data_IF_316691036786
#
_entry.id   IF_316691036786
#
_cell.length_a   1.000
_cell.length_b   1.000
_cell.length_c   1.000
_cell.angle_alpha   90.00
_cell.angle_beta   90.00
_cell.angle_gamma   90.00
#
_symmetry.space_group_name_H-M   'P 1'
#
loop_
_entity.id
_entity.type
_entity.pdbx_description
1 polymer ?
#
# COMPACT_ATOMS: atom_id res chain seq x y z
N UNK A 1 3.54 23.19 19.60
CA UNK A 1 4.68 22.49 18.56
C UNK A 1 3.72 21.37 18.23
N UNK A 2 3.45 21.02 16.37
CA UNK A 2 3.16 19.70 16.17
C UNK A 2 4.02 18.90 16.66
N UNK A 3 4.21 17.97 17.36
CA UNK A 3 4.95 16.89 18.00
C UNK A 3 5.38 15.92 16.51
N UNK A 4 6.94 15.74 16.24
CA UNK A 4 7.39 14.94 15.25
C UNK A 4 7.00 13.57 15.74
N UNK A 5 5.86 12.89 15.60
CA UNK A 5 5.77 11.16 15.73
C UNK A 5 5.85 10.80 14.73
N UNK A 6 5.81 9.27 14.62
CA UNK A 6 5.10 8.02 13.92
C UNK A 6 3.97 8.31 13.78
N UNK A 7 3.13 8.27 13.08
CA UNK A 7 1.73 7.74 13.10
C UNK A 7 1.42 6.45 13.27
N UNK A 8 1.91 5.15 13.08
CA UNK A 8 2.08 4.14 13.29
C UNK A 8 2.71 3.66 13.85
N UNK A 9 2.70 3.12 15.11
CA UNK A 9 3.52 2.71 16.11
C UNK A 9 3.35 1.41 16.59
N UNK A 10 4.12 0.64 17.57
CA UNK A 10 3.61 -0.66 18.33
C UNK A 10 3.36 0.28 19.61
N UNK A 11 3.40 -1.24 20.17
CA UNK A 11 2.25 -0.92 21.89
C UNK A 11 3.44 -0.24 22.97
N UNK A 12 4.61 -0.15 21.97
CA UNK A 12 5.70 0.24 22.93
C UNK A 12 6.28 1.92 22.44
N UNK A 13 5.31 2.02 21.42
CA UNK A 13 5.64 3.51 20.59
C UNK A 13 6.97 3.42 19.62
N UNK A 14 7.69 2.27 19.60
CA UNK A 14 8.26 2.40 18.43
C UNK A 14 7.76 2.41 16.89
N UNK A 15 7.85 2.87 15.74
CA UNK A 15 7.47 2.85 14.23
C UNK A 15 7.59 2.00 14.09
N UNK A 16 6.01 1.28 13.06
CA UNK A 16 6.42 -0.08 12.53
C UNK A 16 7.56 -0.17 11.91
N UNK A 17 8.22 -1.40 11.37
CA UNK A 17 9.12 -1.80 10.81
C UNK A 17 8.51 -2.64 9.53
N UNK A 18 9.12 -2.82 8.64
CA UNK A 18 8.84 -3.15 7.28
C UNK A 18 8.30 -4.76 7.33
N UNK A 19 8.89 -5.36 7.99
CA UNK A 19 9.00 -6.86 8.49
C UNK A 19 7.22 -6.77 8.98
N UNK A 20 7.22 -5.93 10.23
CA UNK A 20 6.45 -6.32 11.11
C UNK A 20 4.96 -6.16 9.93
N UNK A 21 4.70 -4.50 9.15
CA UNK A 21 3.77 -4.58 8.38
C UNK A 21 3.48 -5.85 7.04
N UNK A 22 4.70 -6.05 6.70
CA UNK A 22 4.10 -7.70 5.87
C UNK A 22 3.78 -8.59 6.53
N UNK A 23 3.96 -8.83 7.90
CA UNK A 23 3.13 -9.95 8.94
C UNK A 23 1.85 -9.78 9.04
N UNK A 24 1.39 -8.25 9.63
CA UNK A 24 0.08 -7.92 9.62
C UNK A 24 -0.41 -8.31 7.88
N UNK A 25 0.26 -8.54 7.01
CA UNK A 25 -0.52 -8.59 5.67
C UNK A 25 -0.67 -9.58 5.30
N UNK A 26 0.42 -11.15 5.93
CA UNK A 26 -0.16 -12.44 6.02
C UNK A 26 -0.93 -12.89 7.52
N UNK A 27 -1.05 -12.08 8.00
CA UNK A 27 -2.29 -12.60 9.01
C UNK A 27 -3.18 -11.69 7.80
N UNK A 28 -3.91 -11.02 7.35
CA UNK A 28 -4.96 -10.78 6.93
C UNK A 28 -5.33 -11.78 5.85
N UNK A 29 -4.07 -12.18 5.08
CA UNK A 29 -4.60 -12.83 4.05
C UNK A 29 -4.84 -14.13 4.78
N UNK A 30 -4.46 -14.93 5.68
CA UNK A 30 -4.80 -16.12 6.41
C UNK A 30 -6.06 -15.67 7.29
N UNK A 31 -6.81 -14.79 7.78
CA UNK A 31 -7.83 -14.47 8.07
C UNK A 31 -9.02 -14.21 6.61
N UNK A 32 -8.38 -14.07 5.73
CA UNK A 32 -9.05 -13.67 4.28
C UNK A 32 -9.08 -15.19 4.03
N UNK A 33 -8.76 -16.31 4.26
CA UNK A 33 -8.64 -17.48 3.41
C UNK A 33 -7.78 -18.24 2.37
N UNK A 34 -6.69 -16.87 1.91
CA UNK A 34 -5.79 -16.99 1.06
C UNK A 34 -4.32 -17.32 1.74
N UNK A 35 -4.12 -17.73 0.78
CA UNK A 35 -2.50 -18.89 0.54
C UNK A 35 -1.65 -17.47 1.09
N UNK A 36 -1.20 -17.24 2.59
CA UNK A 36 0.15 -16.77 2.96
C UNK A 36 1.32 -16.25 2.48
N UNK A 37 1.65 -17.47 1.69
CA UNK A 37 2.68 -17.70 0.71
C UNK A 37 2.69 -17.07 -0.53
N UNK A 38 1.45 -16.96 -1.40
CA UNK A 38 1.30 -16.23 -2.12
C UNK A 38 1.03 -14.81 -2.04
N UNK A 39 0.51 -14.46 -0.63
CA UNK A 39 0.63 -12.59 -0.21
C UNK A 39 2.04 -12.39 -0.12
N UNK A 40 2.33 -12.08 -0.92
CA UNK A 40 3.51 -11.01 -1.52
C UNK A 40 3.23 -9.47 -0.77
N UNK A 41 3.47 -9.92 0.21
CA UNK A 41 3.35 -7.92 0.99
C UNK A 41 3.89 -7.22 0.35
N UNK A 42 4.32 -7.06 -0.38
CA UNK A 42 4.96 -6.03 -0.80
C UNK A 42 4.13 -4.74 -1.54
N UNK A 43 4.81 -3.74 -0.97
CA UNK A 43 3.83 -2.30 -0.99
C UNK A 43 3.45 -2.06 -3.02
N UNK A 44 4.19 -2.81 -3.69
CA UNK A 44 4.10 -2.33 -5.17
C UNK A 44 2.22 -3.01 -5.49
N UNK A 45 2.58 -4.03 -5.26
CA UNK A 45 1.09 -5.34 -5.54
C UNK A 45 0.03 -4.62 -5.26
N UNK A 46 -0.12 -3.64 -3.88
CA UNK A 46 -1.35 -2.92 -2.71
C UNK A 46 -1.25 -1.90 -4.02
N UNK A 47 -0.42 -0.91 -4.33
CA UNK A 47 -0.26 0.68 -5.35
C UNK A 47 -0.86 0.05 -6.65
N UNK A 48 -0.45 -1.05 -6.92
CA UNK A 48 -0.89 -1.77 -8.34
C UNK A 48 -2.18 -2.32 -8.55
N UNK A 49 -2.85 -3.30 -7.55
CA UNK A 49 -4.25 -3.08 -7.37
C UNK A 49 -5.16 -2.19 -7.03
N UNK A 50 -4.65 -0.90 -6.31
CA UNK A 50 -5.12 0.36 -5.97
C UNK A 50 -5.30 1.53 -7.25
N UNK A 51 -4.42 1.36 -8.16
CA UNK A 51 -4.36 1.81 -9.77
C UNK A 51 -4.90 1.52 -10.85
N UNK A 52 -4.97 0.10 -10.41
CA UNK A 52 -6.15 -0.82 -11.45
C UNK A 52 -7.67 -0.41 -11.17
N UNK A 53 -8.05 -0.30 -9.75
CA UNK A 53 -9.52 -0.33 -8.95
C UNK A 53 -9.61 1.49 -9.46
N UNK A 54 -8.99 2.19 -9.06
CA UNK A 54 -9.27 3.78 -9.19
C UNK A 54 -9.59 4.20 -10.37
N UNK A 55 -8.72 3.30 -11.36
CA UNK A 55 -9.09 3.63 -13.29
C UNK A 55 -10.73 2.91 -13.54
N UNK A 56 -10.90 1.67 -13.25
CA UNK A 56 -11.99 0.94 -13.67
C UNK A 56 -13.16 1.54 -13.07
N UNK A 57 -12.95 2.56 -11.58
CA UNK A 57 -14.52 2.63 -11.10
C UNK A 57 -14.46 4.21 -11.63
N UNK A 58 -13.58 4.55 -12.49
CA UNK A 58 -14.35 6.11 -13.29
C UNK A 58 -13.24 7.09 -12.92
N UNK A 59 -12.04 6.55 -12.41
CA UNK A 59 -10.78 7.79 -11.62
C UNK A 59 -9.53 8.44 -12.97
N UNK A 60 -9.56 9.09 -12.94
CA UNK A 60 -8.45 9.89 -14.26
C UNK A 60 -7.24 9.55 -14.24
N UNK A 61 -6.65 9.06 -15.10
CA UNK A 61 -5.24 8.85 -15.52
C UNK A 61 -4.52 10.23 -14.49
N UNK A 62 -4.67 11.47 -14.87
CA UNK A 62 -4.05 12.45 -14.03
C UNK A 62 -4.29 12.68 -12.27
N UNK A 63 -5.82 12.00 -12.16
CA UNK A 63 -5.89 12.02 -10.82
C UNK A 63 -5.29 11.17 -10.08
N UNK A 64 -4.82 9.80 -10.57
CA UNK A 64 -4.33 8.72 -10.33
C UNK A 64 -2.85 9.30 -9.75
N UNK A 65 -2.44 10.14 -10.78
CA UNK A 65 -0.65 10.60 -10.72
C UNK A 65 -0.64 11.09 -9.69
N UNK A 66 -1.59 12.42 -9.15
CA UNK A 66 -1.20 13.15 -8.52
C UNK A 66 -1.52 12.40 -6.72
N UNK A 67 -2.04 11.51 -6.98
CA UNK A 67 -2.89 10.55 -5.61
C UNK A 67 -2.21 9.98 -5.09
N UNK A 68 -0.85 8.96 -6.16
CA UNK A 68 0.21 8.29 -6.17
C UNK A 68 1.58 9.00 -5.61
N UNK A 69 1.63 10.41 -5.91
CA UNK A 69 2.78 11.31 -6.11
C UNK A 69 3.65 10.43 -6.95
N UNK A 70 3.70 9.98 -8.05
CA UNK A 70 4.61 9.52 -8.94
C UNK A 70 5.49 10.51 -9.61
N UNK A 71 6.58 10.76 -9.83
CA UNK A 71 7.22 11.57 -10.34
C UNK A 71 7.21 11.86 -12.05
N UNK A 72 6.75 10.36 -12.72
CA UNK A 72 6.44 9.79 -13.70
C UNK A 72 5.67 9.30 -14.73
N UNK A 73 5.28 9.89 -15.87
CA UNK A 73 4.01 8.89 -16.49
C UNK A 73 4.13 7.98 -16.94
N UNK A 74 5.60 7.08 -16.93
CA UNK A 74 5.42 5.88 -17.36
C UNK A 74 4.85 4.64 -16.24
N UNK A 75 4.81 4.83 -15.17
CA UNK A 75 4.03 4.70 -14.14
C UNK A 75 2.67 3.94 -14.14
N UNK A 76 2.03 5.23 -14.95
CA UNK A 76 0.51 5.06 -15.06
C UNK A 76 0.13 4.68 -16.29
N UNK A 77 1.12 4.62 -17.33
CA UNK A 77 0.88 3.81 -18.77
C UNK A 77 0.94 2.19 -18.30
N UNK A 78 1.79 1.83 -17.56
CA UNK A 78 2.11 0.58 -17.24
C UNK A 78 0.46 -0.44 -16.62
N UNK A 79 -0.58 0.40 -16.43
CA UNK A 79 -1.62 -0.43 -16.11
C UNK A 79 -2.57 -0.18 -17.12
#
# INVERSE_FOLDING_TARGET
QPGVGYLFTTDEGEPFSRLRVRDMLRQVARRAGLDPAKVNGHPHAFRHTFAVRYLLHGGTALGLRRRLGHSTMEMVDRY
#
